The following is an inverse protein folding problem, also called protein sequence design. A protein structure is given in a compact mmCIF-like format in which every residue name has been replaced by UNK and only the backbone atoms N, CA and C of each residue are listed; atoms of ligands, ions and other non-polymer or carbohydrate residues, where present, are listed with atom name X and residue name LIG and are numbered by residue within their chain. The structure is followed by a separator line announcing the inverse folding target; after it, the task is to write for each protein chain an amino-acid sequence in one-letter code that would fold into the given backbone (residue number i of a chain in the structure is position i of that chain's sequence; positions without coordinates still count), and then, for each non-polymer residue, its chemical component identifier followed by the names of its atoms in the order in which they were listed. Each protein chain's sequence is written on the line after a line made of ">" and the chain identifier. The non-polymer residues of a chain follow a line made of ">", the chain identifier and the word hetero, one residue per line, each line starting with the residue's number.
data_IF_395868006609
#
_entry.id   IF_395868006609
#
_cell.length_a   1.000
_cell.length_b   1.000
_cell.length_c   1.000
_cell.angle_alpha   90.00
_cell.angle_beta   90.00
_cell.angle_gamma   90.00
#
_symmetry.space_group_name_H-M   'P 1'
#
loop_
_entity.id
_entity.type
_entity.pdbx_description
1 polymer ?
#
# COMPACT_ATOMS: atom_id res chain seq x y z
N UNK A 1 -6.59 4.16 -12.48
CA UNK A 1 -6.63 4.11 -11.21
C UNK A 1 -7.09 2.52 -10.74
N UNK A 2 -6.55 1.89 -9.54
CA UNK A 2 -6.58 0.60 -9.37
C UNK A 2 -7.33 0.37 -8.16
N UNK A 3 -8.78 0.10 -7.72
CA UNK A 3 -9.25 0.07 -6.60
C UNK A 3 -9.02 -1.56 -6.35
N UNK A 4 -9.07 -1.47 -5.13
CA UNK A 4 -9.12 -2.81 -4.56
C UNK A 4 -10.15 -3.16 -4.24
N UNK A 5 -10.78 -3.99 -4.41
CA UNK A 5 -11.75 -5.22 -3.88
C UNK A 5 -11.52 -5.99 -2.67
N UNK A 6 -10.60 -5.93 -2.30
CA UNK A 6 -10.38 -6.29 -0.63
C UNK A 6 -10.70 -5.66 0.30
N UNK A 7 -10.38 -7.12 1.45
CA UNK A 7 -10.99 -5.93 2.86
C UNK A 7 -9.44 -5.59 3.44
N UNK A 8 -9.46 -4.90 3.31
CA UNK A 8 -7.94 -4.12 4.04
C UNK A 8 -8.48 -3.09 5.62
N UNK A 9 -7.46 -3.42 6.49
CA UNK A 9 -7.43 -2.85 7.40
C UNK A 9 -6.11 -1.88 7.35
N UNK A 10 -6.30 -0.56 7.70
CA UNK A 10 -5.25 0.30 7.80
C UNK A 10 -4.43 0.07 9.41
N UNK A 11 -3.39 -0.43 8.98
CA UNK A 11 -2.63 -0.31 10.33
C UNK A 11 -1.68 0.54 10.88
N UNK A 12 -0.95 1.32 10.16
CA UNK A 12 -0.10 2.74 10.46
C UNK A 12 0.36 3.80 9.06
N UNK A 13 0.63 4.49 9.36
CA UNK A 13 1.43 5.51 8.82
C UNK A 13 2.78 5.38 9.56
N UNK A 14 3.81 4.55 8.78
CA UNK A 14 5.11 5.04 8.91
C UNK A 14 6.40 6.27 8.54
N UNK A 15 6.71 6.74 8.85
CA UNK A 15 8.11 7.82 8.45
C UNK A 15 9.18 7.19 8.66
N UNK A 16 10.35 6.65 7.19
CA UNK A 16 11.49 6.33 7.71
C UNK A 16 12.32 6.93 6.65
N UNK A 17 13.78 6.75 6.86
CA UNK A 17 14.61 7.87 6.57
C UNK A 17 15.29 6.78 5.85
N UNK A 18 15.61 6.84 3.90
CA UNK A 18 16.80 6.07 3.23
C UNK A 18 18.03 6.31 3.74
N UNK A 19 18.87 5.01 3.31
CA UNK A 19 20.47 5.17 3.61
C UNK A 19 21.19 6.27 2.93
N UNK A 20 20.23 7.05 2.30
CA UNK A 20 20.93 8.35 1.38
C UNK A 20 20.06 9.66 2.16
N UNK A 21 19.38 9.39 3.10
CA UNK A 21 19.14 10.69 3.61
C UNK A 21 17.50 11.28 3.25
N UNK A 22 16.82 10.51 2.24
CA UNK A 22 15.54 11.36 2.18
C UNK A 22 14.84 10.40 2.91
N UNK A 23 13.42 11.43 3.58
CA UNK A 23 12.99 10.71 4.12
C UNK A 23 11.55 10.32 3.38
N UNK A 24 10.98 8.86 3.35
CA UNK A 24 9.84 8.58 2.82
C UNK A 24 8.93 7.87 3.96
N UNK A 25 7.47 8.18 3.07
CA UNK A 25 6.46 7.30 3.94
C UNK A 25 6.28 5.97 3.60
N UNK A 26 5.90 5.02 4.41
CA UNK A 26 5.13 3.96 4.03
C UNK A 26 3.39 3.99 4.93
N UNK A 27 2.88 3.09 4.11
CA UNK A 27 1.49 2.96 4.50
C UNK A 27 1.43 1.52 4.78
N UNK A 28 0.95 0.88 5.56
CA UNK A 28 1.08 -0.14 6.17
C UNK A 28 -0.69 -1.03 6.38
N UNK A 29 -0.92 -2.11 5.57
CA UNK A 29 -2.39 -2.36 5.44
C UNK A 29 -2.42 -3.64 5.92
N UNK A 30 -3.46 -4.54 6.37
CA UNK A 30 -3.12 -5.45 6.69
C UNK A 30 -4.75 -6.13 6.18
N UNK A 31 -4.72 -7.05 4.89
CA UNK A 31 -5.44 -7.56 4.25
C UNK A 31 -5.81 -9.24 4.71
N UNK A 32 -6.94 -8.82 5.04
CA UNK A 32 -7.85 -9.72 5.98
C UNK A 32 -8.18 -10.84 5.08
N UNK A 33 -8.04 -11.29 4.15
CA UNK A 33 -8.74 -12.50 3.06
C UNK A 33 -7.50 -13.08 2.82
N UNK A 34 -6.14 -12.99 2.17
CA UNK A 34 -4.73 -13.18 1.84
C UNK A 34 -4.33 -13.41 3.11
N UNK A 35 -4.58 -13.05 4.48
CA UNK A 35 -3.78 -12.89 5.96
C UNK A 35 -2.11 -12.64 5.98
N UNK A 36 -2.34 -11.22 5.02
CA UNK A 36 -0.52 -10.57 4.72
C UNK A 36 -0.82 -9.42 5.25
N UNK A 37 0.46 -8.57 5.21
CA UNK A 37 0.83 -7.44 5.70
C UNK A 37 0.98 -7.04 4.29
N UNK A 38 1.19 -6.05 3.64
CA UNK A 38 0.75 -5.05 2.41
C UNK A 38 1.79 -3.64 3.02
N UNK A 39 2.76 -3.11 2.56
CA UNK A 39 3.47 -1.66 2.46
C UNK A 39 3.49 -1.31 1.21
N UNK A 40 3.40 -0.22 1.21
CA UNK A 40 3.65 0.65 0.06
C UNK A 40 3.92 1.81 0.43
N UNK A 41 4.69 2.59 -0.35
CA UNK A 41 5.33 3.52 -0.71
C UNK A 41 4.38 4.99 -0.68
N UNK A 42 4.27 6.13 -0.17
CA UNK A 42 3.57 6.65 0.32
C UNK A 42 3.92 7.92 -0.45
N UNK A 43 3.12 8.44 -1.67
CA UNK A 43 3.57 9.90 -1.95
C UNK A 43 3.53 10.98 -0.96
N UNK A 44 3.82 12.19 -1.21
CA UNK A 44 3.65 13.07 -0.32
C UNK A 44 2.49 13.57 -0.23
N UNK A 45 1.22 13.43 -1.06
CA UNK A 45 0.07 13.74 -0.87
C UNK A 45 -0.73 12.62 -0.25
N UNK A 46 -0.43 11.56 -0.04
CA UNK A 46 -1.30 10.82 0.66
C UNK A 46 -2.35 11.33 1.93
N UNK A 47 -3.05 10.95 1.46
CA UNK A 47 -4.97 11.40 2.36
C UNK A 47 -5.31 9.85 3.27
N UNK A 48 -4.62 9.49 4.07
CA UNK A 48 -5.49 9.09 5.18
C UNK A 48 -7.02 9.83 5.90
N UNK A 49 -7.84 8.33 5.88
CA UNK A 49 -9.16 9.56 6.17
C UNK A 49 -9.51 8.30 7.56
N UNK A 50 -9.18 6.81 7.31
CA UNK A 50 -9.65 5.85 7.98
C UNK A 50 -8.36 6.04 9.54
N UNK A 51 -9.26 5.66 10.53
CA UNK A 51 -8.46 5.27 12.16
C UNK A 51 -7.77 3.95 11.96
N UNK A 52 -6.45 4.00 12.51
CA UNK A 52 -5.74 2.76 13.43
C UNK A 52 -6.57 1.87 13.42
N UNK A 53 -6.16 0.61 12.90
CA UNK A 53 -7.44 -0.85 13.16
C UNK A 53 -8.54 -0.91 12.82
N UNK A 54 -8.92 0.26 11.93
CA UNK A 54 -10.05 -0.02 11.26
C UNK A 54 -9.96 -0.52 10.14
N UNK A 55 -11.12 -1.02 9.32
CA UNK A 55 -11.39 -1.38 8.18
C UNK A 55 -11.15 0.21 7.08
N UNK A 56 -10.57 -0.39 6.09
CA UNK A 56 -10.21 0.88 4.86
C UNK A 56 -11.07 0.03 3.89
N UNK A 57 -11.08 1.42 2.70
CA UNK A 57 -10.72 1.24 1.14
C UNK A 57 -9.82 2.06 1.03
N UNK A 58 -8.83 1.30 -0.04
CA UNK A 58 -7.42 1.42 -0.59
C UNK A 58 -7.81 1.85 -2.04
N UNK A 59 -7.21 3.42 -2.62
CA UNK A 59 -7.27 3.28 -3.83
C UNK A 59 -5.93 3.79 -4.39
N UNK A 60 -5.39 3.23 -5.47
CA UNK A 60 -4.11 2.96 -5.75
C UNK A 60 -4.10 3.87 -6.97
N UNK A 61 -3.34 5.08 -7.18
CA UNK A 61 -3.50 5.80 -8.04
C UNK A 61 -1.94 5.62 -8.95
N UNK A 62 -2.05 4.82 -9.53
CA UNK A 62 -0.43 5.04 -10.54
C UNK A 62 0.22 6.03 -11.28
N UNK A 63 0.88 7.24 -10.63
CA UNK A 63 1.71 8.16 -10.93
C UNK A 63 2.84 7.43 -12.54
N UNK A 64 2.87 8.50 -13.61
CA UNK A 64 3.48 8.20 -14.67
C UNK A 64 4.97 8.31 -14.49
N UNK A 65 5.83 8.25 -13.24
CA UNK A 65 6.85 8.28 -12.53
C UNK A 65 7.12 7.07 -12.20
N UNK A 66 8.08 6.27 -12.86
CA UNK A 66 8.11 4.84 -12.50
C UNK A 66 9.13 4.73 -11.43
N UNK A 67 8.49 4.40 -10.77
CA UNK A 67 9.46 3.09 -9.68
C UNK A 67 8.37 1.61 -9.64
N UNK A 68 8.85 0.41 -10.44
CA UNK A 68 8.87 -0.39 -10.44
C UNK A 68 8.46 -1.19 -8.85
N UNK A 69 7.80 -1.03 -8.31
CA UNK A 69 7.55 -2.11 -7.08
C UNK A 69 7.42 -3.42 -8.06
N UNK A 70 8.39 -4.59 -7.71
CA UNK A 70 8.19 -5.88 -7.70
C UNK A 70 7.07 -6.53 -7.35
N UNK A 71 6.13 -6.34 -8.18
CA UNK A 71 4.94 -7.27 -7.99
C UNK A 71 5.15 -7.99 -9.39
N UNK A 72 5.70 -9.45 -8.78
CA UNK A 72 5.38 -10.56 -8.70
C UNK A 72 3.84 -10.98 -8.74
N UNK A 73 3.25 -10.30 -9.89
CA UNK A 73 1.96 -11.04 -9.98
C UNK A 73 2.41 -12.64 -10.67
N UNK A 74 2.01 -13.61 -9.80
CA UNK A 74 2.15 -14.87 -10.00
C UNK A 74 0.61 -14.94 -10.48
N UNK A 75 0.46 -14.59 -11.78
CA UNK A 75 -0.53 -15.32 -12.49
C UNK A 75 -1.05 -16.56 -12.15
N UNK A 76 -2.02 -16.97 -11.24
CA UNK A 76 -2.03 -18.65 -10.73
C UNK A 76 -3.11 -18.29 -12.20
N UNK A 77 -2.38 -19.09 -13.07
CA UNK A 77 -3.48 -19.80 -14.39
C UNK A 77 -4.17 -20.71 -13.66
N UNK A 78 -5.39 -20.23 -13.92
CA UNK A 78 -6.84 -21.55 -13.38
C UNK A 78 -6.19 -22.26 -14.22
N UNK A 79 -6.08 -23.52 -13.95
CA UNK A 79 -6.08 -25.29 -14.23
C UNK A 79 -7.78 -25.73 -13.89
#
# INVERSE_FOLDING_TARGET
>A
MFVSTGKFIFEKLEERVSKGGNPFRLVHLIDTENYQRLEFFADNDVKVTCNEGQPCKVVLIAQKMGYSTSMNCLTVSPA
#
